data_IF_078315065640
#
_entry.id   IF_078315065640
#
_cell.length_a   1.000
_cell.length_b   1.000
_cell.length_c   1.000
_cell.angle_alpha   90.00
_cell.angle_beta   90.00
_cell.angle_gamma   90.00
#
_symmetry.space_group_name_H-M   'P 1'
#
loop_
_entity.id
_entity.type
_entity.pdbx_description
1 polymer ?
#
# COMPACT_ATOMS: atom_id res chain seq x y z
N UNK A 1 16.71 5.22 8.99
CA UNK A 1 15.61 3.94 10.09
C UNK A 1 15.32 3.14 9.09
N UNK A 2 16.11 1.56 9.57
CA UNK A 2 15.66 0.33 9.13
C UNK A 2 14.17 0.09 8.86
N UNK A 3 13.19 -0.02 7.92
CA UNK A 3 11.90 -0.23 7.61
C UNK A 3 12.17 -2.05 8.18
N UNK A 4 11.36 -1.80 9.80
CA UNK A 4 11.00 -3.37 10.27
C UNK A 4 11.04 -4.42 9.66
N UNK A 5 11.88 -5.01 9.68
CA UNK A 5 11.11 -7.08 8.63
C UNK A 5 10.26 -7.29 8.95
N UNK A 6 9.46 -7.42 7.49
CA UNK A 6 8.32 -8.17 7.95
C UNK A 6 8.65 -9.69 7.94
N UNK A 7 7.80 -10.10 9.19
CA UNK A 7 7.81 -11.52 9.90
C UNK A 7 6.89 -12.46 9.10
N UNK A 8 7.76 -13.27 7.51
CA UNK A 8 7.12 -14.56 7.11
C UNK A 8 6.58 -15.67 7.45
N UNK A 9 7.50 -15.76 9.01
CA UNK A 9 7.12 -16.81 9.49
C UNK A 9 6.19 -17.28 10.42
N UNK A 10 5.69 -16.08 10.53
CA UNK A 10 3.59 -16.38 11.50
C UNK A 10 2.89 -16.90 10.68
N UNK A 11 1.60 -17.73 10.68
CA UNK A 11 0.96 -18.15 10.22
C UNK A 11 -0.47 -16.79 9.57
N UNK A 12 -0.84 -17.32 7.98
CA UNK A 12 -1.36 -16.19 7.67
C UNK A 12 -2.40 -15.13 9.08
N UNK A 13 -2.98 -15.99 10.12
CA UNK A 13 -4.10 -15.52 10.89
C UNK A 13 -2.94 -14.66 11.70
N UNK A 14 -2.64 -14.75 11.67
CA UNK A 14 -1.48 -14.11 12.89
C UNK A 14 -1.02 -12.82 12.27
N UNK A 15 -0.36 -13.28 10.98
CA UNK A 15 -0.14 -11.83 10.12
C UNK A 15 -1.01 -11.01 9.96
N UNK A 16 -2.24 -11.57 9.21
CA UNK A 16 -3.06 -10.55 8.86
C UNK A 16 -4.01 -9.76 10.28
N UNK A 17 -4.08 -10.49 11.32
CA UNK A 17 -4.23 -9.72 12.79
C UNK A 17 -3.61 -8.61 13.08
N UNK A 18 -2.50 -8.91 13.17
CA UNK A 18 -1.06 -7.99 13.47
C UNK A 18 -0.76 -6.46 12.33
N UNK A 19 -0.73 -7.29 11.13
CA UNK A 19 -0.93 -6.11 10.32
C UNK A 19 -2.25 -5.15 10.03
N UNK A 20 -3.16 -6.22 10.06
CA UNK A 20 -4.29 -4.99 9.66
C UNK A 20 -4.98 -4.73 10.90
N UNK A 21 -4.41 -4.51 12.14
CA UNK A 21 -4.67 -3.43 13.00
C UNK A 21 -3.96 -2.31 12.88
N UNK A 22 -2.37 -2.93 12.62
CA UNK A 22 -1.91 -1.45 12.03
C UNK A 22 -2.45 -0.57 11.22
N UNK A 23 -2.43 -0.95 10.11
CA UNK A 23 -3.05 -0.42 8.76
C UNK A 23 -4.44 0.17 9.63
N UNK A 24 -5.16 -0.40 10.30
CA UNK A 24 -6.50 0.20 10.11
C UNK A 24 -6.47 1.40 11.16
N UNK A 25 -5.68 1.29 12.28
CA UNK A 25 -5.26 2.74 12.85
C UNK A 25 -4.97 3.29 12.37
N UNK A 26 -3.74 3.44 11.10
CA UNK A 26 -2.87 4.23 10.45
C UNK A 26 -4.26 4.87 9.00
N UNK A 27 -5.13 4.09 8.85
CA UNK A 27 -5.93 4.65 7.82
C UNK A 27 -7.09 5.31 8.39
N UNK A 28 -7.29 5.48 10.31
CA UNK A 28 -8.52 6.15 10.74
C UNK A 28 -8.65 7.78 10.19
N UNK A 29 -10.39 7.55 9.69
CA UNK A 29 -10.68 8.84 9.58
C UNK A 29 -10.53 9.42 7.84
N UNK A 30 -9.73 8.54 7.36
CA UNK A 30 -9.93 8.32 5.85
C UNK A 30 -10.78 7.53 5.17
N UNK A 31 -11.08 7.63 3.61
CA UNK A 31 -11.55 6.69 2.92
C UNK A 31 -11.72 5.48 2.46
N UNK A 32 -10.24 4.77 3.10
CA UNK A 32 -9.97 3.08 3.64
C UNK A 32 -10.03 2.93 5.01
N UNK A 33 -10.33 3.73 5.67
CA UNK A 33 -10.78 3.08 7.64
C UNK A 33 -11.50 1.94 7.15
N UNK A 34 -10.97 0.90 7.80
CA UNK A 34 -12.03 -0.61 8.25
C UNK A 34 -11.40 -1.21 7.22
N UNK A 35 -10.52 -0.52 6.11
CA UNK A 35 -10.05 -1.69 5.48
C UNK A 35 -8.55 -2.66 5.51
N UNK A 36 -7.71 -2.29 6.70
CA UNK A 36 -6.54 -2.93 7.00
C UNK A 36 -6.42 -4.14 7.11
N UNK A 37 -7.22 -5.38 7.42
CA UNK A 37 -7.51 -6.43 7.18
C UNK A 37 -7.04 -6.53 5.83
N UNK A 38 -8.17 -6.58 4.64
CA UNK A 38 -7.90 -6.38 3.63
C UNK A 38 -6.84 -6.07 2.79
N UNK A 39 -5.95 -4.81 3.52
CA UNK A 39 -4.60 -5.35 3.08
C UNK A 39 -3.56 -5.56 3.61
N UNK A 40 -3.68 -6.55 4.35
CA UNK A 40 -3.03 -7.13 4.90
C UNK A 40 -3.32 -8.88 4.06
N UNK A 41 -4.70 -8.97 4.15
CA UNK A 41 -4.39 -10.30 3.25
C UNK A 41 -4.07 -10.18 1.93
N UNK A 42 -4.27 -9.04 1.33
CA UNK A 42 -3.75 -9.09 -0.57
C UNK A 42 -1.72 -8.75 0.10
N UNK A 43 -1.59 -8.70 0.80
CA UNK A 43 -0.04 -8.30 1.01
C UNK A 43 0.87 -9.88 1.37
N UNK A 44 -0.29 -10.60 2.11
CA UNK A 44 0.02 -12.36 2.51
C UNK A 44 -0.29 -12.71 1.32
N UNK A 45 -1.29 -12.60 0.35
CA UNK A 45 -1.69 -13.41 -0.59
C UNK A 45 -0.31 -13.24 -1.91
N UNK A 46 -0.06 -11.94 -2.34
CA UNK A 46 0.77 -11.91 -3.06
C UNK A 46 2.24 -11.63 -2.44
N UNK A 47 3.12 -11.76 -1.38
CA UNK A 47 4.24 -11.39 -0.77
C UNK A 47 4.41 -10.61 -1.00
N UNK A 48 3.95 -8.94 -0.58
CA UNK A 48 4.17 -7.70 -0.77
C UNK A 48 4.24 -7.13 0.75
N UNK A 49 5.02 -6.17 0.97
CA UNK A 49 5.26 -5.32 1.98
C UNK A 49 3.73 -4.66 2.69
N UNK A 50 3.26 -5.83 3.48
CA UNK A 50 1.74 -4.58 4.15
C UNK A 50 1.86 -3.18 4.19
N UNK A 51 3.05 -2.57 4.50
CA UNK A 51 2.55 -1.10 4.50
C UNK A 51 2.72 -0.59 3.04
N UNK A 52 3.17 -1.05 1.95
CA UNK A 52 3.84 -0.72 0.91
C UNK A 52 2.49 0.33 0.14
N UNK A 53 1.77 -0.75 0.32
CA UNK A 53 0.05 -0.27 -0.57
C UNK A 53 -0.27 1.04 0.38
N UNK A 54 -0.66 0.48 1.33
CA UNK A 54 -1.38 2.20 2.42
C UNK A 54 -0.51 2.96 2.39
N UNK A 55 0.78 2.67 2.12
CA UNK A 55 1.54 4.17 2.31
C UNK A 55 1.37 4.66 0.78
N UNK A 56 1.69 4.20 -0.33
CA UNK A 56 1.39 4.95 -1.45
C UNK A 56 0.07 5.32 -1.56
N UNK A 57 -1.26 4.99 -1.09
CA UNK A 57 -2.52 5.17 -1.07
C UNK A 57 -2.42 6.95 -0.51
N UNK A 58 -1.62 6.90 0.86
CA UNK A 58 -1.41 8.45 1.52
C UNK A 58 -0.47 9.06 0.65
N UNK A 59 0.78 8.86 0.13
CA UNK A 59 1.03 10.00 -0.50
C UNK A 59 0.41 10.34 -2.31
N UNK A 60 -0.52 9.40 -2.48
CA UNK A 60 -1.30 10.00 -3.55
C UNK A 60 -2.41 10.45 -3.54
N UNK A 61 -2.82 10.14 -2.50
CA UNK A 61 -4.73 10.69 -2.56
C UNK A 61 -4.92 11.34 -1.39
N UNK A 62 -3.59 11.32 -0.11
CA UNK A 62 -4.58 11.37 1.24
C UNK A 62 -5.46 10.15 1.45
N UNK A 63 -4.70 8.84 1.43
CA UNK A 63 -5.50 7.70 1.72
C UNK A 63 -6.77 7.53 1.31
N UNK A 64 -6.71 7.87 -0.25
CA UNK A 64 -8.66 7.98 -0.75
C UNK A 64 -9.63 9.00 -1.11
N UNK A 65 -9.01 10.25 -0.67
CA UNK A 65 -9.59 11.08 -0.28
C UNK A 65 -9.82 12.33 -1.80
N UNK A 66 -8.67 12.08 -2.18
CA UNK A 66 -8.35 12.58 -3.60
C UNK A 66 -8.03 11.57 -4.54
N UNK A 67 -9.32 11.34 -5.06
CA UNK A 67 -9.02 10.18 -6.31
C UNK A 67 -9.32 11.04 -7.60
N UNK A 68 -8.71 10.53 -8.85
CA UNK A 68 -8.45 11.62 -10.02
C UNK A 68 -9.42 9.90 -11.00
N UNK A 69 -9.75 9.20 -10.60
CA UNK A 69 -11.13 8.18 -11.03
C UNK A 69 -11.82 7.02 -9.89
N UNK A 70 -12.87 6.47 -9.99
CA UNK A 70 -13.45 6.06 -8.60
C UNK A 70 -11.95 4.46 -8.42
N UNK A 71 -12.29 4.64 -6.91
CA UNK A 71 -11.90 3.95 -5.81
C UNK A 71 -9.78 3.84 -6.55
N UNK A 72 -9.71 4.49 -6.95
CA UNK A 72 -7.64 4.96 -7.24
C UNK A 72 -7.13 5.57 -6.21
N UNK A 73 -7.04 4.79 -5.29
CA UNK A 73 -6.26 6.06 -3.98
C UNK A 73 -4.65 5.97 -4.83
N UNK A 74 -4.26 5.85 -5.73
CA UNK A 74 -2.58 5.41 -5.66
C UNK A 74 -2.76 5.94 -6.89
N UNK A 75 -2.97 7.03 -7.78
CA UNK A 75 -2.59 7.15 -9.57
C UNK A 75 -2.32 6.32 -10.20
N UNK A 76 -2.95 5.03 -10.09
CA UNK A 76 -2.10 3.49 -11.20
C UNK A 76 -3.23 4.10 -12.31
N UNK A 77 -2.22 4.19 -13.39
CA UNK A 77 -2.32 4.36 -14.95
C UNK A 77 -3.71 4.99 -14.76
N UNK A 78 -4.83 4.08 -15.98
CA UNK A 78 -5.81 4.74 -15.62
C UNK A 78 -6.77 3.61 -15.08
N UNK A 79 -6.50 3.54 -14.09
CA UNK A 79 -7.48 2.23 -13.72
C UNK A 79 -8.77 2.57 -12.97
N UNK A 80 -9.97 2.08 -13.10
CA UNK A 80 -11.17 2.45 -12.23
C UNK A 80 -11.73 1.29 -11.58
N UNK A 81 -11.79 1.43 -10.44
CA UNK A 81 -12.92 0.18 -10.05
C UNK A 81 -14.07 0.13 -9.61
N UNK A 82 -14.79 -1.03 -9.15
CA UNK A 82 -16.30 -0.59 -8.54
C UNK A 82 -16.68 -0.63 -6.99
N UNK A 83 -15.28 -0.91 -6.56
CA UNK A 83 -15.10 -0.73 -4.66
C UNK A 83 -13.79 -0.50 -4.22
N UNK A 84 -13.47 -0.74 -3.06
CA UNK A 84 -11.75 -0.60 -2.24
C UNK A 84 -11.75 -1.69 -1.96
N UNK A 85 -12.46 -3.03 -2.08
CA UNK A 85 -11.51 -4.28 -1.96
C UNK A 85 -10.77 -4.82 -2.96
N UNK A 86 -11.88 -4.47 -4.29
CA UNK A 86 -11.15 -5.05 -5.49
C UNK A 86 -9.89 -3.89 -6.17
N UNK A 87 -9.70 -2.25 -5.50
CA UNK A 87 -8.86 -1.54 -5.85
C UNK A 87 -7.81 -2.14 -5.24
N UNK A 88 -7.77 -2.24 -3.76
CA UNK A 88 -7.09 -2.97 -2.77
C UNK A 88 -5.75 -3.91 -3.25
N UNK A 89 -6.24 -5.22 -3.55
CA UNK A 89 -6.53 -6.87 -4.13
C UNK A 89 -5.55 -6.38 -5.53
N UNK A 90 -6.70 -5.87 -6.78
CA UNK A 90 -5.42 -5.49 -7.67
C UNK A 90 -4.20 -4.71 -7.71
N UNK A 91 -4.34 -3.31 -6.81
CA UNK A 91 -3.41 -2.57 -6.76
C UNK A 91 -1.60 -3.62 -6.23
N UNK A 92 -2.39 -3.94 -5.30
CA UNK A 92 -1.12 -5.13 -4.07
C UNK A 92 -0.35 -6.48 -5.38
N UNK A 93 -1.30 -6.91 -6.25
CA UNK A 93 -0.94 -7.75 -7.38
C UNK A 93 -0.29 -7.12 -8.33
N UNK A 94 -0.46 -5.82 -8.74
CA UNK A 94 0.30 -4.54 -9.35
C UNK A 94 2.09 -4.85 -9.01
N UNK A 95 1.72 -4.49 -7.74
CA UNK A 95 3.26 -3.94 -7.18
C UNK A 95 3.97 -4.88 -6.78
N UNK A 96 3.54 -6.87 -6.81
CA UNK A 96 3.87 -8.06 -6.76
C UNK A 96 4.80 -8.34 -7.98
N UNK A 97 3.86 -7.89 -8.98
CA UNK A 97 4.39 -8.49 -10.30
C UNK A 97 5.25 -7.33 -11.19
N UNK A 98 5.19 -6.15 -10.94
CA UNK A 98 6.13 -5.01 -11.41
C UNK A 98 6.55 -4.29 -11.17
N UNK A 99 6.74 -4.35 -9.28
CA UNK A 99 7.90 -3.64 -8.51
C UNK A 99 8.59 -4.34 -7.39
N UNK A 100 8.14 -5.48 -7.60
CA UNK A 100 9.04 -6.66 -6.54
C UNK A 100 8.52 -6.85 -5.34
N UNK A 101 6.71 -6.15 -4.41
CA UNK A 101 6.48 -6.29 -3.41
C UNK A 101 7.13 -5.32 -2.12
N UNK A 102 8.25 -4.55 -3.00
CA UNK A 102 8.79 -3.68 -1.33
C UNK A 102 9.47 -2.14 -1.88
N UNK A 103 9.14 -1.39 -1.40
CA UNK A 103 10.48 -0.07 -1.96
C UNK A 103 11.54 -0.24 -2.20
N UNK A 104 11.25 -0.06 -3.27
CA UNK A 104 12.83 0.17 -3.78
C UNK A 104 13.05 1.31 -4.85
N UNK A 105 14.21 1.88 -4.86
CA UNK A 105 14.87 2.87 -5.78
C UNK A 105 14.21 2.64 -7.06
N UNK A 106 14.86 1.40 -7.89
CA UNK A 106 13.89 1.45 -9.13
C UNK A 106 12.85 1.41 -9.31
N UNK A 107 11.66 0.77 -8.10
CA UNK A 107 10.14 0.65 -8.46
C UNK A 107 9.77 2.25 -8.08
N UNK A 108 10.32 3.39 -7.63
CA UNK A 108 10.15 4.96 -7.26
C UNK A 108 10.60 5.26 -8.81
N UNK A 109 11.46 4.92 -9.35
CA UNK A 109 11.70 5.81 -10.68
C UNK A 109 10.88 5.37 -11.17
N UNK A 110 10.00 4.00 -11.74
CA UNK A 110 8.92 3.39 -12.04
C UNK A 110 7.91 4.16 -11.86
N UNK A 111 7.35 4.16 -10.44
CA UNK A 111 5.87 4.63 -10.32
C UNK A 111 5.74 6.27 -10.37
N UNK A 112 6.76 7.23 -10.21
CA UNK A 112 7.20 8.63 -10.46
C UNK A 112 8.36 8.88 -10.98
N UNK A 113 8.37 8.73 -12.18
CA UNK A 113 9.61 9.26 -13.21
C UNK A 113 10.16 10.90 -13.24
N UNK A 114 9.14 11.20 -12.95
CA UNK A 114 8.95 13.36 -12.86
C UNK A 114 9.87 12.97 -11.09
N UNK A 115 9.64 12.58 -10.10
CA UNK A 115 10.25 12.44 -8.92
C UNK A 115 10.73 11.92 -8.14
N UNK A 116 11.18 10.81 -8.68
CA UNK A 116 11.70 9.77 -8.16
C UNK A 116 12.08 9.43 -6.29
N UNK A 117 13.08 10.11 -6.71
CA UNK A 117 13.54 10.36 -5.22
C UNK A 117 12.70 10.94 -4.16
N UNK A 118 12.28 12.01 -4.49
CA UNK A 118 10.72 12.57 -3.60
C UNK A 118 9.92 11.90 -3.58
N UNK A 119 9.25 11.16 -4.29
CA UNK A 119 8.61 10.15 -3.88
C UNK A 119 8.92 8.89 -3.15
N UNK A 120 10.01 8.28 -3.23
CA UNK A 120 10.73 7.48 -2.41
C UNK A 120 10.44 7.18 -1.45
N UNK A 121 11.28 8.62 -0.79
CA UNK A 121 11.46 8.98 0.84
C UNK A 121 10.21 9.49 1.59
N UNK A 122 9.18 10.37 0.38
CA UNK A 122 7.12 10.40 0.98
C UNK A 122 6.87 8.82 1.62
N UNK A 123 6.92 8.05 0.41
CA UNK A 123 6.81 6.11 0.74
C UNK A 123 7.00 6.21 1.93
N UNK A 124 8.37 5.93 1.96
CA UNK A 124 9.26 5.75 3.66
C UNK A 124 8.77 6.45 4.34
N UNK A 125 8.82 7.30 4.49
CA UNK A 125 7.87 8.40 5.74
C UNK A 125 6.65 7.59 5.84
N UNK A 126 5.74 7.40 5.06
CA UNK A 126 4.02 6.71 5.45
C UNK A 126 4.33 5.60 5.99
N UNK A 127 5.50 4.77 5.57
CA UNK A 127 5.49 3.19 6.03
C UNK A 127 6.24 3.17 7.26
N UNK A 128 6.90 4.08 7.71
CA UNK A 128 6.84 4.40 8.80
C UNK A 128 6.41 4.72 10.31
N UNK A 129 5.01 5.27 9.53
CA UNK A 129 3.99 5.29 10.38
C UNK A 129 3.12 4.02 10.87
N UNK A 130 3.29 3.30 10.46
CA UNK A 130 2.22 1.55 10.08
C UNK A 130 3.24 0.75 10.95
#
# INVERSE_FOLDING_TARGET
>A
PSAQNVDWSSDKTNFVSSWGARIDAYLAGSPLAGYGSTFAEAAWAYGVDPRLSPAISAVESTKGRYNFLPYNAWGWGSASWGSWEEAIWDHTAGLAAGYGGRLSVSGAAKYNPANPNGWYSAVLTQMELI
#
